data_IF_851314739668
#
_entry.id   IF_851314739668
#
_cell.length_a   1.000
_cell.length_b   1.000
_cell.length_c   1.000
_cell.angle_alpha   90.00
_cell.angle_beta   90.00
_cell.angle_gamma   90.00
#
_symmetry.space_group_name_H-M   'P 1'
#
loop_
_entity.id
_entity.type
_entity.pdbx_description
1 polymer ?
#
# COMPACT_ATOMS: atom_id res chain seq x y z
N UNK A 1 -22.56 -37.59 9.39
CA UNK A 1 -21.38 -36.71 8.89
C UNK A 1 -20.05 -37.67 9.30
N UNK A 2 -19.69 -38.13 7.38
CA UNK A 2 -18.21 -38.27 7.74
C UNK A 2 -16.96 -37.57 8.36
N UNK A 3 -16.04 -38.52 9.20
CA UNK A 3 -14.91 -38.08 9.28
C UNK A 3 -13.91 -37.17 8.19
N UNK A 4 -14.30 -37.98 7.05
CA UNK A 4 -13.32 -37.25 5.99
C UNK A 4 -14.10 -35.84 5.70
N UNK A 5 -15.28 -35.91 5.34
CA UNK A 5 -15.97 -34.62 5.63
C UNK A 5 -15.90 -33.35 6.22
N UNK A 6 -15.61 -34.14 7.44
CA UNK A 6 -14.89 -33.13 8.67
C UNK A 6 -14.14 -32.48 8.59
N UNK A 7 -12.77 -33.49 8.15
CA UNK A 7 -11.40 -33.12 7.80
C UNK A 7 -11.37 -31.78 6.13
N UNK A 8 -11.87 -32.18 5.57
CA UNK A 8 -12.18 -31.27 4.35
C UNK A 8 -12.47 -30.30 4.51
N UNK A 9 -13.14 -29.93 5.49
CA UNK A 9 -13.89 -28.09 6.13
C UNK A 9 -13.28 -27.96 6.91
N UNK A 10 -12.07 -28.72 7.96
CA UNK A 10 -11.10 -28.09 9.01
C UNK A 10 -9.77 -27.92 8.21
N UNK A 11 -9.61 -28.21 7.15
CA UNK A 11 -8.27 -28.28 6.21
C UNK A 11 -8.93 -26.80 5.35
N UNK A 12 -10.34 -26.50 4.70
CA UNK A 12 -10.60 -25.57 3.77
C UNK A 12 -10.44 -24.46 4.85
N UNK A 13 -10.83 -24.48 5.99
CA UNK A 13 -10.92 -23.42 6.89
C UNK A 13 -9.85 -23.00 7.50
N UNK A 14 -9.00 -23.57 7.96
CA UNK A 14 -7.11 -23.25 8.14
C UNK A 14 -6.72 -22.85 6.27
N UNK A 15 -7.01 -23.77 5.56
CA UNK A 15 -6.59 -22.82 4.55
C UNK A 15 -6.82 -21.14 3.88
N UNK A 16 -7.76 -20.85 4.05
CA UNK A 16 -8.62 -19.57 3.98
C UNK A 16 -8.05 -19.00 5.08
N UNK A 17 -8.23 -19.08 6.46
CA UNK A 17 -7.36 -18.23 7.31
C UNK A 17 -6.15 -17.63 7.39
N UNK A 18 -5.17 -18.83 6.82
CA UNK A 18 -3.87 -18.56 6.18
C UNK A 18 -3.25 -17.66 4.60
N UNK A 19 -4.63 -18.14 3.87
CA UNK A 19 -4.71 -17.18 2.81
C UNK A 19 -4.75 -15.70 3.16
N UNK A 20 -5.82 -15.15 3.73
CA UNK A 20 -6.22 -13.95 4.53
C UNK A 20 -5.01 -13.47 5.43
N UNK A 21 -4.17 -13.82 5.98
CA UNK A 21 -3.29 -13.88 7.02
C UNK A 21 -2.08 -13.42 6.25
N UNK A 22 -1.69 -14.08 5.29
CA UNK A 22 -0.21 -13.68 4.27
C UNK A 22 -1.16 -12.27 3.18
N UNK A 23 -2.15 -12.49 3.04
CA UNK A 23 -2.58 -10.88 2.23
C UNK A 23 -2.76 -9.74 3.09
N UNK A 24 -2.75 -9.68 4.20
CA UNK A 24 -2.88 -8.91 5.28
C UNK A 24 -1.24 -8.78 5.19
N UNK A 25 -0.60 -9.05 6.17
CA UNK A 25 0.85 -9.27 5.92
C UNK A 25 1.20 -8.53 4.84
N UNK A 26 1.24 -8.50 3.45
CA UNK A 26 1.73 -8.41 2.47
C UNK A 26 1.13 -6.80 2.29
N UNK A 27 -0.12 -6.39 2.45
CA UNK A 27 -0.62 -5.09 2.27
C UNK A 27 0.18 -4.34 3.12
N UNK A 28 0.42 -4.97 4.80
CA UNK A 28 1.03 -3.82 5.32
C UNK A 28 2.45 -3.31 5.20
N UNK A 29 3.15 -4.83 4.46
CA UNK A 29 4.29 -4.24 4.19
C UNK A 29 4.38 -3.44 3.40
N UNK A 30 3.80 -3.35 2.22
CA UNK A 30 3.73 -2.68 0.98
C UNK A 30 3.14 -1.27 1.17
N UNK A 31 2.30 -1.06 2.56
CA UNK A 31 2.14 0.61 2.81
C UNK A 31 2.85 0.79 3.27
N UNK A 32 3.90 0.27 4.26
CA UNK A 32 4.90 0.86 5.06
C UNK A 32 6.13 1.01 4.07
N UNK A 33 6.25 0.30 3.11
CA UNK A 33 7.10 0.26 2.14
C UNK A 33 7.14 1.71 1.25
N UNK A 34 5.93 2.25 0.77
CA UNK A 34 5.34 3.41 -0.10
C UNK A 34 5.64 4.43 0.58
N UNK A 35 4.78 4.61 2.46
CA UNK A 35 4.65 5.54 3.20
C UNK A 35 6.74 5.69 3.42
N UNK A 36 7.69 4.92 2.94
CA UNK A 36 8.67 4.75 3.55
C UNK A 36 9.40 5.96 2.06
N UNK A 37 8.85 5.06 1.56
CA UNK A 37 9.34 5.83 -0.25
C UNK A 37 9.34 7.47 -0.19
N UNK A 38 8.02 7.48 0.48
CA UNK A 38 6.92 8.93 0.01
C UNK A 38 8.28 10.55 0.95
N UNK A 39 8.31 9.48 1.79
CA UNK A 39 9.38 10.13 2.79
C UNK A 39 10.47 10.31 2.56
N UNK A 40 11.25 9.74 2.07
CA UNK A 40 12.57 9.66 1.44
C UNK A 40 12.44 10.49 0.03
N UNK A 41 11.62 10.49 -0.86
CA UNK A 41 11.46 11.27 -2.14
C UNK A 41 11.06 13.00 -1.74
N UNK A 42 10.13 13.18 -0.05
CA UNK A 42 10.26 14.60 0.11
C UNK A 42 11.49 15.24 0.41
N UNK A 43 12.21 14.50 1.42
CA UNK A 43 13.58 14.73 1.70
C UNK A 43 14.51 15.12 0.49
N UNK A 44 14.62 14.05 -0.11
CA UNK A 44 15.69 14.48 -1.60
C UNK A 44 14.82 15.52 -2.17
N UNK A 45 13.84 16.01 -2.49
CA UNK A 45 12.54 17.28 -3.21
C UNK A 45 13.63 18.25 -2.63
N UNK A 46 13.12 18.10 -1.33
CA UNK A 46 13.35 19.24 -0.14
C UNK A 46 15.30 19.82 -0.35
N UNK A 47 16.16 19.08 -0.27
CA UNK A 47 17.57 18.79 -0.40
C UNK A 47 17.97 18.83 -1.80
N UNK A 48 16.81 19.03 -3.05
CA UNK A 48 17.35 19.56 -4.24
C UNK A 48 16.88 21.39 -4.31
N UNK A 49 15.79 21.37 -3.90
CA UNK A 49 15.29 22.97 -4.10
C UNK A 49 16.40 23.67 -3.09
N UNK A 50 16.86 23.20 -1.59
CA UNK A 50 17.40 24.22 -1.26
C UNK A 50 19.04 24.33 -1.64
N UNK A 51 19.19 23.70 -2.85
CA UNK A 51 20.25 23.00 -3.58
C UNK A 51 21.03 24.04 -5.19
N UNK A 52 19.21 23.97 -5.28
CA UNK A 52 19.08 24.51 -7.05
C UNK A 52 18.20 25.59 -7.18
N UNK A 53 17.14 25.71 -6.25
CA UNK A 53 16.07 26.49 -6.10
C UNK A 53 14.98 25.92 -6.97
N UNK A 54 13.69 26.61 -7.36
CA UNK A 54 12.26 25.76 -7.47
C UNK A 54 12.01 25.66 -9.15
N UNK A 55 12.72 26.14 -10.11
CA UNK A 55 12.60 26.22 -11.40
C UNK A 55 14.17 25.02 -12.18
N UNK A 56 14.77 24.49 -11.13
CA UNK A 56 15.94 23.58 -11.80
C UNK A 56 14.91 22.37 -12.26
N UNK A 57 15.16 21.83 -13.36
CA UNK A 57 14.57 20.46 -14.04
C UNK A 57 14.60 18.96 -13.55
N UNK A 58 16.00 19.12 -12.65
CA UNK A 58 16.02 18.29 -11.24
C UNK A 58 15.24 18.07 -9.95
N UNK A 59 14.73 19.07 -9.90
CA UNK A 59 13.90 19.62 -8.88
C UNK A 59 12.37 19.08 -9.13
N UNK A 60 11.92 19.33 -10.81
CA UNK A 60 10.92 19.51 -11.18
C UNK A 60 10.65 17.86 -11.65
N UNK A 61 11.44 17.34 -11.90
CA UNK A 61 11.79 15.64 -12.28
C UNK A 61 11.42 14.54 -10.79
N UNK A 62 12.18 15.44 -9.74
CA UNK A 62 11.99 14.82 -8.60
C UNK A 62 10.30 15.18 -7.55
N UNK A 63 9.56 16.59 -7.99
CA UNK A 63 8.27 16.50 -7.97
C UNK A 63 7.66 15.69 -8.38
N UNK A 64 7.68 15.05 -9.60
CA UNK A 64 6.74 14.23 -10.70
C UNK A 64 7.00 13.29 -10.21
N UNK A 65 8.47 12.54 -9.56
CA UNK A 65 8.83 11.14 -8.66
C UNK A 65 7.75 11.13 -7.84
N UNK A 66 7.71 11.91 -7.03
CA UNK A 66 6.67 12.34 -5.80
C UNK A 66 5.43 12.20 -6.02
N UNK A 67 4.99 13.17 -6.87
CA UNK A 67 3.56 13.29 -6.99
C UNK A 67 2.96 11.67 -7.58
N UNK A 68 3.57 10.78 -8.78
CA UNK A 68 3.05 9.04 -8.39
C UNK A 68 3.12 8.16 -7.26
N UNK A 69 3.69 8.79 -6.73
CA UNK A 69 4.15 8.14 -5.32
C UNK A 69 2.69 8.07 -4.55
N UNK A 70 2.82 9.59 -4.28
CA UNK A 70 1.21 9.93 -3.63
C UNK A 70 0.05 9.60 -4.01
N UNK A 71 -0.21 9.60 -5.92
CA UNK A 71 -1.27 9.11 -6.44
C UNK A 71 -1.52 7.49 -6.59
N UNK A 72 -0.17 6.91 -6.45
CA UNK A 72 -0.51 5.34 -5.64
C UNK A 72 -1.04 5.24 -4.55
N UNK A 73 -0.42 6.16 -3.67
CA UNK A 73 -0.64 5.63 -1.99
C UNK A 73 -2.34 5.78 -1.92
N UNK A 74 -2.80 7.12 -2.40
CA UNK A 74 -4.12 7.23 -2.64
C UNK A 74 -4.35 6.51 -3.41
N UNK A 75 -4.57 5.83 -4.61
CA UNK A 75 -5.14 4.71 -4.94
C UNK A 75 -5.14 3.59 -4.20
N UNK A 76 -4.32 3.33 -3.01
CA UNK A 76 -4.29 2.00 -2.28
C UNK A 76 -5.12 2.41 -1.21
N UNK A 77 -5.14 3.46 -0.71
CA UNK A 77 -6.73 3.54 0.27
C UNK A 77 -7.41 4.23 0.18
N UNK A 78 -7.83 5.05 -0.91
CA UNK A 78 -9.10 4.75 -1.70
C UNK A 78 -9.93 3.55 -2.17
N UNK A 79 -9.10 2.26 -2.36
CA UNK A 79 -9.23 0.94 -2.12
C UNK A 79 -10.38 0.38 -0.89
N UNK A 80 -9.63 0.87 0.15
CA UNK A 80 -10.20 0.82 1.62
C UNK A 80 -11.56 1.13 2.08
N UNK A 81 -11.61 2.93 1.71
CA UNK A 81 -12.83 3.89 2.07
C UNK A 81 -14.13 2.93 1.18
N UNK A 82 -13.79 2.59 0.04
CA UNK A 82 -15.27 1.57 -0.78
C UNK A 82 -16.05 0.49 -0.14
N UNK A 83 -15.17 -0.09 1.14
CA UNK A 83 -16.16 -0.81 1.46
C UNK A 83 -16.89 -0.66 3.04
N UNK A 84 -16.89 0.80 3.11
CA UNK A 84 -17.74 1.23 4.43
C UNK A 84 -18.97 2.10 4.01
N UNK A 85 -19.54 1.70 3.25
CA UNK A 85 -20.24 2.37 3.12
C UNK A 85 -21.94 1.33 2.06
N UNK A 86 -22.33 0.43 2.95
CA UNK A 86 -23.58 -0.27 3.01
C UNK A 86 -24.11 -1.05 4.01
N UNK A 87 -24.66 -1.28 4.56
CA UNK A 87 -26.63 -1.34 4.04
C UNK A 87 -27.18 -0.32 6.01
N UNK A 88 -27.99 0.48 5.57
CA UNK A 88 -29.37 0.71 5.74
C UNK A 88 -29.83 1.40 4.90
#
# INVERSE_FOLDING_TARGET
MDKKSLQSFLLYHILHSKLQETMSQIAEKNESTLKQQIAASRARLQCLWNLHGHTNPVVLAASIELDELLNRYHRQNKTQDLNLDSPD
#
